data_IF_272480348721
#
_entry.id   IF_272480348721
#
_cell.length_a   1.000
_cell.length_b   1.000
_cell.length_c   1.000
_cell.angle_alpha   90.00
_cell.angle_beta   90.00
_cell.angle_gamma   90.00
#
_symmetry.space_group_name_H-M   'P 1'
#
loop_
_entity.id
_entity.type
_entity.pdbx_description
1 polymer ?
#
# COMPACT_ATOMS: atom_id res chain seq x y z
N UNK A 1 30.12 7.97 46.79
CA UNK A 1 29.90 6.51 46.35
C UNK A 1 28.55 5.64 45.74
N UNK A 2 27.87 5.41 47.35
CA UNK A 2 26.79 4.35 47.85
C UNK A 2 25.60 5.31 47.29
N UNK A 3 25.35 6.40 47.30
CA UNK A 3 24.65 6.94 46.44
C UNK A 3 24.14 6.78 44.86
N UNK A 4 25.36 6.72 44.44
CA UNK A 4 25.85 6.83 42.93
C UNK A 4 25.24 5.43 42.44
N UNK A 5 25.28 4.26 42.98
CA UNK A 5 25.56 2.83 43.00
C UNK A 5 23.53 2.65 43.05
N UNK A 6 23.28 3.23 44.25
CA UNK A 6 22.05 3.21 44.53
C UNK A 6 20.76 3.83 43.68
N UNK A 7 21.44 4.48 43.08
CA UNK A 7 20.77 4.63 41.73
C UNK A 7 20.77 4.37 40.04
N UNK A 8 21.94 3.48 40.29
CA UNK A 8 22.38 2.78 38.88
C UNK A 8 21.30 1.85 39.02
N UNK A 9 21.34 1.01 40.17
CA UNK A 9 20.14 -0.02 40.49
C UNK A 9 18.63 0.73 40.39
N UNK A 10 18.37 1.54 40.83
CA UNK A 10 16.89 1.73 40.96
C UNK A 10 16.98 2.04 39.18
N UNK A 11 17.52 2.98 38.50
CA UNK A 11 17.10 2.90 37.08
C UNK A 11 17.43 1.89 36.02
N UNK A 12 18.43 0.79 36.66
CA UNK A 12 18.31 -0.80 36.01
C UNK A 12 17.10 -1.03 36.03
N UNK A 13 16.07 -1.35 37.79
CA UNK A 13 14.90 -1.73 37.58
C UNK A 13 14.19 -1.68 37.32
N UNK A 14 13.95 0.28 36.95
CA UNK A 14 12.70 0.50 36.39
C UNK A 14 12.75 0.25 34.86
N UNK A 15 13.79 0.33 34.01
CA UNK A 15 13.81 -0.33 32.88
C UNK A 15 13.43 -1.62 32.41
N UNK A 16 13.84 -2.55 33.59
CA UNK A 16 13.47 -4.12 33.11
C UNK A 16 11.85 -4.35 33.27
N UNK A 17 11.44 -3.38 34.41
CA UNK A 17 10.03 -3.06 34.81
C UNK A 17 9.39 -2.83 33.40
N UNK A 18 9.47 -1.44 33.09
CA UNK A 18 8.93 -0.74 31.91
C UNK A 18 9.09 -1.90 30.62
N UNK A 19 10.34 -2.86 30.14
CA UNK A 19 10.33 -3.63 29.19
C UNK A 19 9.40 -5.37 29.46
N UNK A 20 9.06 -5.59 30.65
CA UNK A 20 8.28 -6.74 31.61
C UNK A 20 7.32 -6.20 31.17
N UNK A 21 6.43 -4.93 31.41
CA UNK A 21 5.03 -4.41 31.29
C UNK A 21 4.63 -4.40 29.22
N UNK A 22 5.79 -4.07 29.19
CA UNK A 22 5.55 -4.07 27.34
C UNK A 22 5.53 -5.30 26.52
N UNK A 23 6.21 -6.52 27.09
CA UNK A 23 6.25 -7.81 26.60
C UNK A 23 5.14 -7.96 27.06
N UNK A 24 4.67 -8.06 28.56
CA UNK A 24 3.22 -8.82 28.84
C UNK A 24 2.22 -8.01 27.79
N UNK A 25 2.19 -6.85 28.04
CA UNK A 25 1.44 -6.20 26.75
C UNK A 25 0.82 -6.89 25.39
N UNK A 26 2.31 -7.00 24.70
CA UNK A 26 2.51 -7.39 23.59
C UNK A 26 1.62 -9.11 23.71
N UNK A 27 2.19 -9.75 24.18
CA UNK A 27 1.88 -11.20 24.77
C UNK A 27 0.11 -11.12 24.49
N UNK A 28 -0.37 -10.66 25.33
CA UNK A 28 -1.66 -10.56 25.75
C UNK A 28 -2.64 -9.98 23.84
N UNK A 29 -1.82 -8.89 23.90
CA UNK A 29 -2.44 -8.50 22.43
C UNK A 29 -2.28 -9.76 20.93
N UNK A 30 -1.16 -10.24 21.20
CA UNK A 30 -0.70 -11.70 20.19
C UNK A 30 -2.21 -12.53 20.45
N UNK A 31 -2.08 -12.95 21.56
CA UNK A 31 -3.32 -13.56 22.25
C UNK A 31 -4.91 -13.30 21.34
N UNK A 32 -5.10 -12.00 21.47
CA UNK A 32 -6.22 -11.18 20.99
C UNK A 32 -6.21 -11.52 19.18
N UNK A 33 -5.26 -10.75 18.87
CA UNK A 33 -4.95 -10.79 17.04
C UNK A 33 -5.21 -12.32 16.49
N UNK A 34 -4.72 -13.42 17.58
CA UNK A 34 -5.07 -14.69 17.40
C UNK A 34 -6.58 -15.63 17.17
N UNK A 35 -7.13 -14.60 17.78
CA UNK A 35 -8.91 -14.86 17.51
C UNK A 35 -9.74 -14.04 16.42
N UNK A 36 -9.01 -13.37 15.58
CA UNK A 36 -9.85 -12.72 14.69
C UNK A 36 -9.70 -13.20 13.44
N UNK A 37 -8.93 -14.55 12.93
CA UNK A 37 -8.60 -14.79 12.03
C UNK A 37 -10.12 -15.79 11.12
N UNK A 38 -10.88 -14.71 11.09
CA UNK A 38 -12.61 -15.43 10.67
C UNK A 38 -12.93 -13.66 9.75
N UNK A 39 -13.34 -13.95 8.19
CA UNK A 39 -13.49 -13.05 7.09
C UNK A 39 -14.48 -12.65 7.39
N UNK A 40 -14.81 -10.83 8.13
CA UNK A 40 -16.27 -10.49 8.13
C UNK A 40 -16.71 -10.04 6.76
N UNK A 41 -17.54 -10.37 6.53
CA UNK A 41 -18.66 -10.24 5.19
C UNK A 41 -18.97 -8.60 4.93
N UNK A 42 -19.40 -7.72 4.17
CA UNK A 42 -19.51 -7.12 3.55
C UNK A 42 -20.89 -6.39 4.43
N UNK A 43 -20.66 -5.00 4.83
CA UNK A 43 -21.70 -4.48 4.56
C UNK A 43 -20.86 -2.35 4.89
N UNK A 44 -21.15 -2.30 3.35
CA UNK A 44 -20.46 -0.63 2.92
C UNK A 44 -21.21 0.03 2.38
N UNK A 45 -22.25 0.88 2.79
CA UNK A 45 -23.05 1.94 2.20
C UNK A 45 -22.32 2.98 1.78
N UNK A 46 -21.60 3.49 0.77
CA UNK A 46 -21.13 4.82 0.41
C UNK A 46 -21.57 5.05 -0.95
N UNK A 47 -22.64 5.77 -1.29
CA UNK A 47 -22.92 6.61 -2.52
C UNK A 47 -22.26 7.47 -2.53
N UNK A 48 -21.64 7.94 -3.74
CA UNK A 48 -20.90 8.99 -4.54
C UNK A 48 -22.19 9.99 -4.20
N UNK A 49 -21.59 11.15 -3.43
CA UNK A 49 -22.54 12.07 -3.33
C UNK A 49 -21.67 13.16 -2.94
N UNK A 50 -22.06 14.54 -4.33
CA UNK A 50 -21.69 15.95 -3.91
C UNK A 50 -21.77 16.60 -2.56
N UNK A 51 -21.69 16.76 -1.57
CA UNK A 51 -21.85 17.20 -0.08
C UNK A 51 -22.36 19.07 -1.20
N UNK A 52 -24.08 19.14 -0.24
CA UNK A 52 -24.06 20.12 -0.48
C UNK A 52 -23.47 21.25 0.57
N UNK A 53 -23.42 22.42 0.46
CA UNK A 53 -23.05 23.31 1.83
C UNK A 53 -23.75 23.38 2.92
N UNK A 54 -25.30 22.48 2.88
CA UNK A 54 -25.65 22.25 4.00
C UNK A 54 -25.47 21.24 4.87
N UNK A 55 -24.94 20.28 4.03
CA UNK A 55 -24.48 18.70 4.75
C UNK A 55 -22.76 18.89 5.56
N UNK A 56 -22.25 19.98 5.45
CA UNK A 56 -21.08 20.30 5.29
C UNK A 56 -21.25 21.03 7.42
N UNK A 57 -22.24 22.06 7.02
CA UNK A 57 -22.44 23.07 7.88
C UNK A 57 -23.15 21.84 9.14
N UNK A 58 -23.88 20.85 8.65
CA UNK A 58 -24.85 20.05 9.66
C UNK A 58 -23.51 19.25 10.35
N UNK A 59 -22.29 18.63 9.92
CA UNK A 59 -21.27 17.87 10.12
C UNK A 59 -20.55 19.13 11.10
N UNK A 60 -20.28 20.04 10.85
CA UNK A 60 -19.62 21.27 11.79
C UNK A 60 -20.57 21.41 13.23
N UNK A 61 -21.57 21.29 13.19
CA UNK A 61 -22.20 21.64 14.24
C UNK A 61 -22.46 20.35 14.96
N UNK A 62 -22.48 19.13 14.24
CA UNK A 62 -22.67 18.07 14.93
C UNK A 62 -21.22 17.68 16.13
N UNK A 63 -20.10 18.14 15.25
CA UNK A 63 -18.71 18.16 15.99
C UNK A 63 -18.81 19.27 16.95
N UNK A 64 -19.00 20.67 16.62
CA UNK A 64 -19.02 21.31 17.80
C UNK A 64 -19.99 21.12 18.87
N UNK A 65 -21.00 20.68 18.68
CA UNK A 65 -21.88 20.14 20.00
C UNK A 65 -21.36 19.17 20.69
N UNK A 66 -21.04 17.98 19.98
CA UNK A 66 -20.03 17.12 20.83
C UNK A 66 -19.06 17.32 21.74
N UNK A 67 -18.32 18.15 20.83
CA UNK A 67 -17.21 19.28 22.00
C UNK A 67 -17.98 20.13 23.16
N UNK A 68 -19.29 20.50 22.70
CA UNK A 68 -19.57 21.70 23.62
C UNK A 68 -20.38 20.50 25.35
N UNK A 69 -20.59 19.26 24.56
CA UNK A 69 -21.12 18.42 25.83
C UNK A 69 -19.77 18.10 26.31
N UNK A 70 -19.17 17.50 25.89
CA UNK A 70 -17.86 17.13 26.36
C UNK A 70 -16.97 18.53 27.25
N UNK A 71 -17.50 19.90 27.21
CA UNK A 71 -16.83 20.88 27.69
C UNK A 71 -17.79 21.18 28.93
N UNK A 72 -18.94 20.73 29.32
CA UNK A 72 -20.08 21.35 30.30
C UNK A 72 -19.87 20.05 31.33
N UNK A 73 -18.90 18.76 30.75
CA UNK A 73 -19.09 17.70 31.66
C UNK A 73 -17.67 18.11 32.99
N UNK A 74 -16.83 19.25 32.53
CA UNK A 74 -15.42 19.12 32.86
C UNK A 74 -15.52 20.32 33.67
N UNK A 75 -16.42 20.96 34.29
CA UNK A 75 -15.90 22.11 35.89
C UNK A 75 -16.15 21.56 36.98
N UNK A 76 -15.55 20.35 37.61
CA UNK A 76 -16.23 20.08 38.46
C UNK A 76 -15.22 18.83 39.13
N UNK A 77 -13.86 18.54 38.21
CA UNK A 77 -12.89 17.79 39.46
C UNK A 77 -11.56 17.91 38.76
N UNK A 78 -10.35 18.84 39.50
CA UNK A 78 -9.31 19.16 39.35
C UNK A 78 -8.54 18.56 39.05
N UNK A 79 -8.73 17.22 38.07
CA UNK A 79 -7.38 16.47 36.98
C UNK A 79 -7.19 17.40 35.89
N UNK A 80 -5.89 17.75 35.55
CA UNK A 80 -5.73 17.84 34.43
C UNK A 80 -5.94 16.85 33.30
N UNK A 81 -6.88 17.00 32.46
CA UNK A 81 -7.06 15.69 31.57
C UNK A 81 -6.77 16.08 29.88
N UNK A 82 -5.41 16.50 30.30
CA UNK A 82 -4.51 17.10 28.83
C UNK A 82 -3.42 16.00 29.15
N UNK A 83 -2.78 15.92 28.03
CA UNK A 83 -1.39 15.07 27.82
C UNK A 83 -0.57 16.14 26.35
N UNK A 84 0.68 15.84 27.12
CA UNK A 84 1.76 16.24 26.12
C UNK A 84 2.49 15.70 25.36
N UNK A 85 2.74 15.88 23.96
CA UNK A 85 2.50 14.73 22.67
C UNK A 85 3.97 15.84 22.37
N UNK A 86 4.71 15.28 22.07
CA UNK A 86 6.41 15.99 21.29
C UNK A 86 6.59 15.11 20.28
N UNK A 87 6.15 15.87 18.99
CA UNK A 87 6.94 15.22 17.41
C UNK A 87 7.62 16.15 16.87
N UNK A 88 8.65 16.07 16.55
CA UNK A 88 9.73 16.73 16.12
C UNK A 88 10.35 17.99 16.93
N UNK A 89 10.18 19.08 16.69
CA UNK A 89 10.45 19.94 17.67
C UNK A 89 9.19 20.45 18.34
N UNK A 90 7.93 20.20 17.83
CA UNK A 90 6.39 20.42 18.68
C UNK A 90 5.93 19.75 19.58
N UNK A 91 5.69 20.42 20.82
CA UNK A 91 4.92 20.11 21.88
C UNK A 91 3.41 20.37 21.36
N UNK A 92 2.61 19.38 21.65
CA UNK A 92 1.45 19.48 21.61
C UNK A 92 0.86 19.12 22.75
N UNK A 93 -0.31 20.13 23.49
CA UNK A 93 -1.16 19.59 24.51
C UNK A 93 -2.98 19.08 23.85
N UNK A 94 -2.71 17.61 23.75
CA UNK A 94 -4.11 17.17 23.05
C UNK A 94 -5.18 16.60 24.28
N UNK A 95 -6.47 16.66 24.37
CA UNK A 95 -7.34 16.29 25.72
C UNK A 95 -7.29 14.57 25.45
N UNK A 96 -6.98 13.89 26.55
CA UNK A 96 -7.11 12.50 26.79
C UNK A 96 -8.02 11.98 26.10
N UNK A 97 -9.46 12.84 26.34
CA UNK A 97 -10.47 11.81 25.95
C UNK A 97 -10.52 11.49 23.98
N UNK A 98 -9.97 12.79 23.47
CA UNK A 98 -9.55 12.71 21.96
C UNK A 98 -9.09 11.44 21.34
N UNK A 99 -7.32 11.54 22.99
CA UNK A 99 -6.09 10.34 22.40
C UNK A 99 -7.04 9.17 22.57
N UNK A 100 -8.12 8.96 23.52
CA UNK A 100 -8.56 7.70 23.61
C UNK A 100 -9.33 6.94 22.34
N UNK A 101 -9.78 8.14 21.86
CA UNK A 101 -11.07 7.99 20.88
C UNK A 101 -10.85 7.15 19.72
N UNK A 102 -9.49 8.18 19.66
CA UNK A 102 -8.44 7.91 18.39
C UNK A 102 -7.54 6.82 18.16
N UNK A 103 -7.13 6.17 19.32
CA UNK A 103 -5.97 5.01 19.80
C UNK A 103 -6.71 3.86 20.70
N UNK A 104 -6.56 2.70 20.86
CA UNK A 104 -6.49 1.59 21.69
C UNK A 104 -5.47 1.57 22.40
N UNK A 105 -4.19 2.32 22.19
CA UNK A 105 -3.03 2.18 22.78
C UNK A 105 -3.05 3.83 23.96
N UNK A 106 -3.30 4.47 23.58
CA UNK A 106 -3.76 5.54 24.44
C UNK A 106 -4.92 5.01 25.26
N UNK A 107 -5.91 4.88 25.38
CA UNK A 107 -6.91 4.18 26.12
C UNK A 107 -6.69 3.42 27.17
N UNK A 108 -5.50 2.41 26.92
CA UNK A 108 -5.14 1.25 27.31
C UNK A 108 -4.27 2.00 28.69
N UNK A 109 -3.12 2.71 27.56
CA UNK A 109 -2.44 3.85 28.58
C UNK A 109 -2.71 4.50 29.72
N UNK A 110 -4.09 5.41 29.42
CA UNK A 110 -4.73 6.08 30.62
C UNK A 110 -5.32 5.24 31.44
N UNK A 111 -6.05 4.01 31.21
CA UNK A 111 -6.56 3.05 31.96
C UNK A 111 -5.88 2.36 32.78
N UNK A 112 -4.95 2.11 32.68
CA UNK A 112 -3.33 1.57 33.87
C UNK A 112 -3.25 2.40 34.47
N UNK A 113 -2.97 3.44 33.77
CA UNK A 113 -2.65 4.79 34.91
C UNK A 113 -3.28 4.85 36.19
N UNK A 114 -4.70 4.85 36.22
CA UNK A 114 -5.32 4.88 36.58
C UNK A 114 -6.01 3.42 37.82
N UNK A 115 -5.66 2.53 37.09
CA UNK A 115 -5.30 1.11 38.00
C UNK A 115 -4.11 0.84 38.89
N UNK A 116 -3.45 1.61 38.06
CA UNK A 116 -1.55 1.67 38.89
C UNK A 116 -1.28 2.46 39.76
N UNK A 117 -2.26 3.87 39.62
CA UNK A 117 -2.31 4.86 40.84
C UNK A 117 -2.37 4.03 42.15
N UNK A 118 -2.81 2.77 42.63
CA UNK A 118 -2.89 2.15 43.70
C UNK A 118 -1.71 1.25 44.31
N UNK A 119 -0.83 1.74 43.08
CA UNK A 119 0.79 0.52 43.27
C UNK A 119 2.33 1.15 43.56
N UNK A 120 2.03 2.62 43.76
CA UNK A 120 2.70 3.71 43.94
C UNK A 120 4.06 4.09 42.53
N UNK A 121 3.49 3.32 41.79
CA UNK A 121 4.33 4.01 40.72
C UNK A 121 3.88 5.02 39.62
N UNK A 122 4.18 6.04 39.95
CA UNK A 122 3.67 7.19 38.69
C UNK A 122 3.98 6.67 37.62
N UNK A 123 3.31 6.67 36.54
CA UNK A 123 3.58 6.96 35.10
C UNK A 123 3.05 8.44 34.42
N UNK A 124 4.33 8.86 34.45
CA UNK A 124 4.33 10.55 34.40
C UNK A 124 3.61 10.65 33.05
N UNK A 125 4.03 9.54 31.91
CA UNK A 125 4.09 9.70 30.71
C UNK A 125 3.20 10.73 30.43
N UNK A 126 3.62 12.02 29.22
CA UNK A 126 2.38 12.53 29.15
C UNK A 126 2.19 13.42 29.72
N UNK A 127 1.58 13.72 31.07
CA UNK A 127 1.06 14.56 32.15
C UNK A 127 1.66 16.21 32.28
N UNK A 128 3.06 15.82 32.40
CA UNK A 128 3.68 17.17 32.30
C UNK A 128 4.58 17.57 31.34
N UNK A 129 4.93 19.15 31.15
CA UNK A 129 5.56 19.40 29.98
C UNK A 129 6.63 18.77 29.99
N UNK A 130 7.74 18.67 30.91
CA UNK A 130 8.72 18.25 31.28
C UNK A 130 8.99 16.56 31.26
N UNK A 131 7.88 15.99 30.91
CA UNK A 131 8.04 14.21 30.63
C UNK A 131 6.70 14.36 29.15
N UNK A 132 6.83 14.92 28.41
CA UNK A 132 5.88 13.87 26.72
C UNK A 132 5.93 13.36 26.71
N UNK A 133 4.67 12.36 25.80
CA UNK A 133 4.71 11.21 24.64
C UNK A 133 5.86 11.49 23.64
N UNK A 134 6.77 11.29 23.36
CA UNK A 134 8.08 11.34 22.17
C UNK A 134 7.59 10.26 21.30
N UNK A 135 7.35 10.80 20.59
CA UNK A 135 6.92 10.41 19.14
C UNK A 135 8.00 9.92 18.31
N UNK A 136 8.37 9.19 17.55
CA UNK A 136 9.50 9.12 16.23
C UNK A 136 9.98 10.40 15.61
N UNK A 137 11.26 10.86 15.26
CA UNK A 137 11.67 11.68 14.40
C UNK A 137 11.11 12.12 13.47
N UNK A 138 10.87 10.64 12.35
CA UNK A 138 10.18 10.79 11.51
C UNK A 138 8.84 11.45 11.57
N UNK A 139 8.05 11.41 12.48
CA UNK A 139 6.78 11.65 12.48
C UNK A 139 6.79 13.29 12.36
N UNK A 140 6.26 13.68 11.12
CA UNK A 140 5.80 15.83 10.78
C UNK A 140 4.89 16.12 11.92
N UNK A 141 5.06 17.62 12.24
CA UNK A 141 3.98 18.19 13.05
C UNK A 141 2.69 17.79 12.14
N UNK A 142 2.96 17.93 10.95
CA UNK A 142 1.39 17.63 10.03
C UNK A 142 1.05 16.30 9.98
N UNK A 143 1.82 15.57 9.82
CA UNK A 143 1.37 13.92 10.09
C UNK A 143 0.55 14.28 11.60
N UNK A 144 1.08 14.48 12.61
CA UNK A 144 0.68 14.40 13.70
C UNK A 144 -0.86 15.34 13.94
N UNK A 145 -1.16 16.29 13.43
CA UNK A 145 -2.10 17.24 13.09
C UNK A 145 -3.49 16.00 12.66
N UNK A 146 -3.04 15.80 11.15
CA UNK A 146 -3.69 14.91 10.55
C UNK A 146 -3.96 13.22 11.23
N UNK A 147 -3.45 12.92 12.11
CA UNK A 147 -4.31 12.17 12.90
C UNK A 147 -5.38 12.28 13.47
N UNK A 148 -5.90 13.32 14.11
CA UNK A 148 -6.76 13.77 14.79
C UNK A 148 -7.97 14.64 13.64
N UNK A 149 -7.56 15.13 12.49
CA UNK A 149 -8.74 15.57 11.87
C UNK A 149 -8.02 15.14 10.42
N UNK A 150 -8.93 14.27 10.03
CA UNK A 150 -8.46 14.24 8.27
C UNK A 150 -9.81 15.37 7.58
N UNK A 151 -9.44 16.48 6.89
CA UNK A 151 -9.38 17.07 5.97
C UNK A 151 -9.60 16.81 4.79
N UNK A 152 -10.50 17.44 3.49
CA UNK A 152 -10.45 16.86 2.50
C UNK A 152 -9.72 17.64 1.46
N UNK A 153 -8.68 18.66 2.31
CA UNK A 153 -8.02 19.34 1.75
C UNK A 153 -6.38 18.75 1.71
N UNK A 154 -6.49 17.46 2.85
CA UNK A 154 -5.71 16.82 3.51
C UNK A 154 -5.22 15.60 1.97
N UNK A 155 -6.19 15.79 1.06
CA UNK A 155 -6.04 15.37 -0.14
C UNK A 155 -4.74 15.62 -1.22
N UNK A 156 -3.82 16.86 -0.90
CA UNK A 156 -2.65 17.58 -1.35
C UNK A 156 -1.66 17.23 -0.35
N UNK A 157 -2.11 16.37 1.21
CA UNK A 157 -0.55 16.30 1.75
C UNK A 157 0.33 15.65 0.93
N UNK A 158 1.72 15.75 0.94
CA UNK A 158 2.79 15.13 0.10
C UNK A 158 2.52 13.61 0.85
N UNK A 159 3.08 12.23 -0.14
CA UNK A 159 3.34 10.80 -0.10
C UNK A 159 3.99 10.78 1.61
N UNK A 160 5.07 11.79 1.65
CA UNK A 160 5.51 11.48 3.07
C UNK A 160 4.61 11.61 4.38
N UNK A 161 4.11 12.34 4.33
CA UNK A 161 2.87 12.90 4.95
C UNK A 161 2.35 11.62 5.63
N UNK A 162 1.85 11.49 4.06
CA UNK A 162 0.89 9.87 4.60
C UNK A 162 1.34 8.53 4.90
N UNK A 163 2.22 8.46 4.46
CA UNK A 163 3.32 7.34 5.18
C UNK A 163 3.59 7.78 6.69
N UNK A 164 4.12 8.45 7.09
CA UNK A 164 3.52 8.81 8.32
C UNK A 164 2.51 8.86 9.31
N UNK A 165 1.86 9.15 8.34
CA UNK A 165 -0.24 8.78 8.72
C UNK A 165 -0.14 7.51 9.11
N UNK A 166 0.24 6.35 8.04
CA UNK A 166 0.23 5.12 8.05
C UNK A 166 0.93 4.53 9.07
N UNK A 167 2.23 4.96 9.73
CA UNK A 167 2.87 4.84 10.90
C UNK A 167 2.30 5.25 11.94
N UNK A 168 1.95 6.42 12.33
CA UNK A 168 0.85 6.43 13.44
C UNK A 168 -0.32 5.76 13.75
N UNK A 169 -0.88 5.39 12.55
CA UNK A 169 -1.89 4.65 13.04
C UNK A 169 -1.81 2.87 12.94
N UNK A 170 -0.56 2.55 13.02
CA UNK A 170 0.32 1.47 13.34
C UNK A 170 0.53 1.49 14.97
N UNK A 171 1.58 2.60 15.16
CA UNK A 171 1.86 2.52 16.40
C UNK A 171 0.75 2.50 17.30
N UNK A 172 -0.11 3.64 17.01
CA UNK A 172 -1.21 3.99 18.46
C UNK A 172 -2.72 2.90 17.60
N UNK A 173 -2.62 1.92 16.75
CA UNK A 173 -3.75 1.04 16.60
C UNK A 173 -5.32 1.25 16.19
N UNK A 174 -4.85 2.49 15.22
CA UNK A 174 -5.87 3.38 14.82
C UNK A 174 -6.56 2.94 13.54
N UNK A 175 -7.74 2.62 13.74
CA UNK A 175 -7.77 1.54 12.31
C UNK A 175 -8.37 2.50 11.28
N UNK A 176 -9.36 3.79 11.76
CA UNK A 176 -9.83 4.53 10.44
C UNK A 176 -8.88 4.84 10.10
N UNK A 177 -7.51 5.83 10.85
CA UNK A 177 -6.74 6.51 10.11
C UNK A 177 -6.22 5.90 9.89
N UNK A 178 -5.62 4.37 9.84
CA UNK A 178 -5.16 3.06 8.63
C UNK A 178 -6.21 2.99 7.98
N UNK A 179 -7.24 3.10 7.46
CA UNK A 179 -7.99 2.96 6.36
C UNK A 179 -7.69 4.27 5.45
N UNK A 180 -7.94 5.32 6.24
CA UNK A 180 -7.74 6.66 5.74
C UNK A 180 -6.30 6.48 4.93
N UNK A 181 -4.96 6.69 5.42
CA UNK A 181 -4.06 6.07 4.80
C UNK A 181 -3.69 5.25 3.72
N UNK A 182 -4.14 4.09 4.21
CA UNK A 182 -3.99 3.49 3.07
C UNK A 182 -4.87 3.73 1.67
N UNK A 183 -6.25 3.79 2.02
CA UNK A 183 -6.91 4.56 0.76
C UNK A 183 -5.88 6.00 -0.07
N UNK A 184 -5.84 6.51 0.47
CA UNK A 184 -4.89 7.89 0.07
C UNK A 184 -3.71 7.50 -0.83
N UNK A 185 -3.19 6.58 0.04
CA UNK A 185 -2.04 5.73 -0.66
C UNK A 185 -2.29 4.82 -1.91
N UNK A 186 -3.60 4.11 -2.23
CA UNK A 186 -4.20 3.41 -3.08
C UNK A 186 -4.72 4.54 -4.07
N UNK A 187 -5.35 5.53 -4.10
CA UNK A 187 -5.54 6.93 -4.82
C UNK A 187 -4.43 7.69 -5.77
N UNK A 188 -3.08 7.32 -4.70
CA UNK A 188 -1.71 7.86 -5.63
C UNK A 188 -0.91 6.99 -6.28
N UNK A 189 -1.16 5.38 -5.73
CA UNK A 189 -0.37 4.35 -6.04
C UNK A 189 0.29 4.35 -7.22
N UNK A 190 0.15 5.01 -8.50
CA UNK A 190 0.55 5.40 -10.14
C UNK A 190 1.77 6.18 -9.39
N UNK A 191 1.69 7.21 -8.74
CA UNK A 191 2.65 8.34 -8.57
C UNK A 191 3.84 7.88 -7.64
N UNK A 192 3.25 6.95 -7.05
CA UNK A 192 4.82 6.58 -6.11
C UNK A 192 5.51 4.81 -6.95
N UNK A 193 6.53 4.97 -6.70
CA UNK A 193 7.76 4.05 -7.06
C UNK A 193 7.16 2.94 -6.03
N UNK A 194 7.23 1.88 -7.57
CA UNK A 194 7.02 1.10 -7.09
C UNK A 194 7.90 -0.12 -5.58
N UNK A 195 8.77 -0.05 -5.52
CA UNK A 195 9.79 -0.16 -4.43
C UNK A 195 9.54 0.28 -3.04
N UNK A 196 9.06 1.47 -2.91
CA UNK A 196 8.63 2.77 -1.61
C UNK A 196 7.04 1.59 -1.45
N UNK A 197 6.19 1.09 -2.55
CA UNK A 197 4.92 0.53 -2.29
C UNK A 197 5.14 -0.82 -1.98
N UNK A 198 5.63 -1.32 -2.40
CA UNK A 198 6.18 -2.94 -1.64
C UNK A 198 6.81 -2.80 -0.47
N UNK A 199 7.72 -1.91 -0.07
CA UNK A 199 8.26 -1.70 1.19
C UNK A 199 7.03 -1.29 2.21
N UNK A 200 6.55 -0.71 2.21
CA UNK A 200 4.95 -0.27 2.97
C UNK A 200 4.24 -1.33 2.64
N UNK A 201 4.04 -1.63 2.09
CA UNK A 201 2.98 -2.67 1.52
C UNK A 201 3.39 -4.13 2.80
N UNK A 202 4.87 -4.68 2.40
CA UNK A 202 5.04 -5.55 3.56
C UNK A 202 5.27 -5.28 5.22
N UNK A 203 5.59 -3.53 5.33
CA UNK A 203 5.74 -3.10 6.84
C UNK A 203 4.31 -3.23 7.67
N UNK A 204 3.73 -2.66 7.08
CA UNK A 204 2.03 -2.75 7.22
C UNK A 204 1.17 -3.59 6.83
N UNK A 205 1.40 -5.13 5.55
CA UNK A 205 0.76 -5.82 5.46
C UNK A 205 -0.63 -5.82 4.69
N UNK A 206 -0.05 -4.61 3.72
CA UNK A 206 -1.17 -4.39 2.85
C UNK A 206 -0.99 -4.69 1.42
N UNK A 207 -1.75 -6.34 1.18
CA UNK A 207 -1.80 -7.35 0.30
C UNK A 207 -1.49 -6.66 -1.04
N UNK A 208 -3.07 -6.21 -1.57
CA UNK A 208 -3.34 -5.22 -2.33
C UNK A 208 -2.56 -3.97 -3.29
N UNK A 209 -1.77 -3.11 -2.23
CA UNK A 209 -0.77 -2.41 -2.60
C UNK A 209 0.45 -3.20 -3.37
N UNK A 210 1.04 -4.72 -2.22
CA UNK A 210 2.35 -5.25 -2.52
C UNK A 210 2.03 -5.72 -4.07
N UNK A 211 0.06 -6.44 -4.27
CA UNK A 211 0.42 -6.89 -5.81
C UNK A 211 0.83 -6.21 -6.66
N UNK A 212 -0.01 -5.23 -6.92
CA UNK A 212 -0.33 -4.10 -7.64
C UNK A 212 1.38 -3.64 -7.68
N UNK A 213 2.48 -2.95 -6.47
CA UNK A 213 3.89 -2.72 -7.40
C UNK A 213 4.09 -3.50 -7.51
N UNK A 214 4.07 -5.11 -7.10
CA UNK A 214 5.01 -6.20 -8.03
C UNK A 214 4.58 -5.94 -9.23
N UNK A 215 3.77 -6.17 -9.83
CA UNK A 215 3.68 -6.30 -11.36
C UNK A 215 4.13 -4.92 -12.02
N UNK A 216 4.20 -3.80 -11.19
CA UNK A 216 4.56 -2.64 -11.91
C UNK A 216 6.12 -2.82 -12.02
N UNK A 217 6.52 -3.56 -10.63
CA UNK A 217 8.10 -3.64 -10.96
C UNK A 217 7.97 -4.86 -11.92
N UNK A 218 7.68 -5.77 -11.99
CA UNK A 218 8.13 -7.13 -13.23
C UNK A 218 8.13 -6.37 -14.44
N UNK A 219 7.34 -5.52 -14.97
CA UNK A 219 7.20 -5.01 -16.08
C UNK A 219 8.10 -3.51 -16.37
N UNK A 220 8.92 -3.12 -15.32
CA UNK A 220 9.98 -1.81 -15.29
C UNK A 220 11.49 -2.39 -15.70
N UNK A 221 11.96 -1.36 -16.16
CA UNK A 221 13.54 -1.57 -16.39
C UNK A 221 13.83 -1.70 -15.42
N UNK A 222 15.24 -2.53 -14.90
CA UNK A 222 15.50 -2.54 -13.68
C UNK A 222 17.30 -1.13 -13.70
N UNK A 223 17.16 -0.71 -14.84
CA UNK A 223 18.29 0.57 -14.79
C UNK A 223 17.25 1.85 -14.69
N UNK A 224 16.30 1.76 -14.55
CA UNK A 224 15.09 2.67 -14.05
C UNK A 224 15.28 3.22 -12.37
N UNK A 225 15.60 1.88 -12.04
CA UNK A 225 16.15 2.04 -10.36
C UNK A 225 16.81 2.65 -9.93
N UNK A 226 17.14 3.39 -8.18
CA UNK A 226 18.00 3.77 -7.99
C UNK A 226 18.71 3.15 -6.78
N UNK A 227 19.89 3.65 -6.57
CA UNK A 227 21.26 2.32 -5.88
C UNK A 227 20.15 2.11 -4.77
N UNK A 228 20.02 2.97 -4.03
CA UNK A 228 18.70 3.06 -2.61
C UNK A 228 17.65 1.98 -2.57
N UNK A 229 16.74 1.98 -4.02
CA UNK A 229 15.64 1.37 -3.79
C UNK A 229 15.95 -0.69 -3.81
N UNK A 230 17.39 -0.89 -4.42
CA UNK A 230 17.79 -2.12 -4.24
C UNK A 230 17.72 -2.32 -2.48
N UNK A 231 18.09 -1.40 -1.76
CA UNK A 231 18.49 -2.05 0.05
C UNK A 231 16.93 -2.27 0.62
N UNK A 232 16.13 -1.67 -0.20
CA UNK A 232 14.76 -1.42 0.30
C UNK A 232 13.55 -2.88 0.21
N UNK A 233 13.73 -3.80 -0.40
CA UNK A 233 13.37 -5.27 -0.35
C UNK A 233 14.42 -6.53 -0.54
N UNK A 234 13.90 -7.21 0.21
CA UNK A 234 14.54 -8.92 0.88
C UNK A 234 15.19 -8.84 -0.60
N UNK A 235 16.38 -9.90 -0.54
CA UNK A 235 16.74 -10.84 -1.49
C UNK A 235 15.78 -11.85 -2.03
N UNK A 236 15.02 -12.42 -1.47
CA UNK A 236 14.44 -12.89 -2.21
C UNK A 236 13.06 -13.05 -3.26
N UNK A 237 12.82 -11.33 -2.82
CA UNK A 237 11.61 -10.68 -3.67
C UNK A 237 12.17 -10.27 -4.74
N UNK A 238 13.73 -10.23 -4.80
CA UNK A 238 14.40 -9.20 -5.99
C UNK A 238 14.78 -10.63 -7.32
N UNK A 239 15.14 -11.74 -6.20
CA UNK A 239 15.01 -12.85 -7.10
C UNK A 239 13.63 -13.53 -7.74
N UNK A 240 12.44 -12.75 -6.95
CA UNK A 240 11.21 -13.57 -7.53
C UNK A 240 11.13 -12.52 -8.99
N UNK A 241 11.40 -10.98 -8.67
CA UNK A 241 10.72 -10.40 -9.40
C UNK A 241 12.06 -10.44 -10.98
N UNK A 242 13.34 -10.78 -10.70
CA UNK A 242 14.21 -11.10 -11.76
C UNK A 242 13.78 -12.59 -12.54
N UNK A 243 13.12 -13.74 -11.73
CA UNK A 243 12.78 -14.44 -12.62
C UNK A 243 11.21 -14.59 -12.88
N UNK A 244 10.51 -13.93 -12.76
CA UNK A 244 9.47 -13.18 -13.17
C UNK A 244 9.67 -12.28 -14.84
N UNK A 245 10.92 -11.02 -14.26
CA UNK A 245 11.11 -10.89 -15.75
C UNK A 245 11.42 -12.06 -16.92
N UNK A 246 12.39 -12.56 -16.41
CA UNK A 246 13.30 -13.83 -17.42
C UNK A 246 12.05 -14.60 -17.83
N UNK A 247 11.35 -14.80 -17.23
CA UNK A 247 10.09 -15.62 -17.85
C UNK A 247 9.08 -15.37 -18.58
N UNK A 248 8.68 -13.95 -18.37
CA UNK A 248 8.20 -13.09 -19.51
C UNK A 248 8.89 -13.04 -20.79
N UNK A 249 10.06 -12.86 -20.70
CA UNK A 249 11.09 -12.80 -21.73
C UNK A 249 11.22 -13.77 -22.75
N UNK A 250 11.44 -14.69 -22.35
CA UNK A 250 11.39 -16.56 -22.38
C UNK A 250 10.05 -16.49 -23.67
N UNK A 251 8.29 -16.10 -22.93
CA UNK A 251 7.43 -16.45 -23.50
C UNK A 251 7.31 -14.77 -24.54
N UNK A 252 7.95 -13.69 -24.46
CA UNK A 252 8.06 -12.68 -25.25
C UNK A 252 8.23 -13.41 -26.76
N UNK A 253 9.60 -14.34 -26.51
CA UNK A 253 10.50 -14.36 -27.69
C UNK A 253 9.38 -15.72 -28.63
N UNK A 254 9.19 -16.62 -27.59
CA UNK A 254 8.18 -17.36 -28.28
C UNK A 254 6.76 -16.83 -29.21
N UNK A 255 6.47 -16.33 -28.94
CA UNK A 255 4.95 -15.22 -29.47
C UNK A 255 5.73 -14.43 -30.86
N UNK A 256 6.94 -13.82 -30.37
CA UNK A 256 7.62 -12.89 -31.45
C UNK A 256 7.74 -14.09 -32.93
N UNK A 257 8.42 -14.99 -32.63
CA UNK A 257 9.34 -15.76 -33.02
C UNK A 257 8.02 -17.02 -33.76
N UNK A 258 7.34 -17.54 -33.14
CA UNK A 258 5.60 -18.37 -33.46
C UNK A 258 5.07 -17.81 -34.01
N UNK A 259 4.70 -17.51 -34.98
CA UNK A 259 3.25 -16.86 -35.74
C UNK A 259 2.28 -17.98 -35.19
N UNK A 260 1.09 -17.16 -35.07
CA UNK A 260 -0.10 -18.55 -34.89
C UNK A 260 -0.32 -18.83 -36.32
N UNK A 261 -0.57 -20.03 -36.80
CA UNK A 261 -0.92 -21.30 -37.36
C UNK A 261 -2.01 -20.26 -38.51
N UNK A 262 -1.45 -20.25 -39.94
CA UNK A 262 -2.37 -19.37 -40.56
C UNK A 262 -3.61 -20.08 -41.12
N UNK A 263 -4.76 -19.12 -40.97
CA UNK A 263 -6.14 -20.05 -41.32
C UNK A 263 -6.90 -19.37 -42.15
N UNK A 264 -6.88 -20.47 -43.29
CA UNK A 264 -7.37 -20.38 -44.57
C UNK A 264 -8.96 -20.59 -45.04
N UNK A 265 -9.79 -19.35 -44.80
CA UNK A 265 -11.57 -20.01 -45.61
C UNK A 265 -11.32 -20.54 -47.25
N UNK A 266 -12.52 -21.38 -47.04
CA UNK A 266 -12.60 -22.71 -48.35
C UNK A 266 -12.23 -21.52 -49.60
N UNK A 267 -11.69 -21.53 -50.74
CA UNK A 267 -11.61 -20.78 -51.41
C UNK A 267 -10.27 -19.87 -51.19
N UNK A 268 -9.60 -20.13 -50.72
CA UNK A 268 -8.27 -18.97 -50.56
C UNK A 268 -7.25 -20.36 -51.95
N UNK A 269 -7.24 -19.05 -52.41
CA UNK A 269 -6.20 -19.48 -53.97
C UNK A 269 -4.74 -19.73 -54.04
N UNK A 270 -4.10 -18.99 -53.05
CA UNK A 270 -3.09 -19.85 -53.03
C UNK A 270 -2.50 -19.86 -50.99
N UNK A 271 -2.84 -21.10 -50.21
CA UNK A 271 -2.27 -20.73 -48.69
C UNK A 271 -1.19 -21.04 -48.84
N UNK A 272 -0.30 -21.25 -49.38
CA UNK A 272 1.05 -21.68 -49.35
C UNK A 272 1.33 -20.11 -49.31
N UNK A 273 1.63 -19.18 -49.99
CA UNK A 273 2.18 -18.00 -50.34
C UNK A 273 1.06 -16.97 -49.00
N UNK A 274 -0.16 -17.47 -48.94
CA UNK A 274 -0.34 -16.67 -47.77
C UNK A 274 0.04 -17.16 -46.30
N UNK A 275 0.55 -18.03 -46.01
CA UNK A 275 1.32 -18.75 -45.13
C UNK A 275 2.48 -17.69 -44.58
N UNK A 276 3.37 -17.88 -45.83
CA UNK A 276 4.63 -17.35 -45.63
C UNK A 276 4.70 -15.89 -45.69
N UNK A 277 3.75 -14.83 -46.64
CA UNK A 277 3.34 -13.42 -46.49
C UNK A 277 2.83 -13.63 -44.31
N UNK A 278 1.95 -14.51 -44.07
CA UNK A 278 1.30 -13.99 -43.05
C UNK A 278 3.01 -14.36 -41.97
N UNK A 279 3.66 -14.98 -42.06
CA UNK A 279 5.02 -15.39 -41.30
C UNK A 279 5.86 -13.67 -41.23
N UNK A 280 6.29 -13.57 -42.31
CA UNK A 280 6.74 -12.05 -42.49
C UNK A 280 6.41 -11.12 -42.21
N UNK A 281 4.83 -10.89 -42.06
CA UNK A 281 4.08 -9.86 -41.49
C UNK A 281 3.82 -9.62 -39.66
N UNK A 282 3.93 -10.96 -39.37
CA UNK A 282 4.07 -11.44 -37.78
C UNK A 282 5.31 -10.95 -37.08
N UNK A 283 6.44 -11.02 -38.00
CA UNK A 283 7.60 -11.13 -37.57
C UNK A 283 8.04 -9.16 -37.88
N UNK A 284 7.63 -8.96 -39.01
CA UNK A 284 7.97 -7.42 -38.87
C UNK A 284 7.16 -6.41 -38.23
N UNK A 285 6.01 -7.36 -37.73
CA UNK A 285 5.12 -6.19 -36.93
C UNK A 285 5.38 -6.60 -35.15
N UNK A 286 4.80 -7.95 -34.90
CA UNK A 286 4.80 -8.72 -33.84
C UNK A 286 5.92 -8.34 -33.24
N UNK A 287 6.39 -9.59 -33.78
CA UNK A 287 8.38 -10.18 -33.43
C UNK A 287 8.64 -8.74 -33.19
N UNK A 288 8.87 -7.69 -33.89
CA UNK A 288 9.53 -6.26 -33.71
C UNK A 288 9.17 -5.60 -32.46
N UNK A 289 7.73 -5.81 -32.61
CA UNK A 289 7.49 -4.77 -31.23
C UNK A 289 7.46 -5.54 -29.84
N UNK A 290 7.61 -6.43 -30.04
CA UNK A 290 8.01 -7.62 -28.75
C UNK A 290 9.35 -7.63 -28.10
N UNK A 291 10.28 -7.73 -29.45
CA UNK A 291 12.16 -7.56 -29.04
C UNK A 291 12.71 -5.99 -29.53
N UNK A 292 11.76 -5.18 -29.45
CA UNK A 292 12.34 -3.85 -29.61
C UNK A 292 13.15 -3.51 -28.20
N UNK A 293 14.48 -3.86 -27.60
CA UNK A 293 15.02 -3.61 -26.68
C UNK A 293 15.04 -2.21 -25.71
N UNK A 294 14.66 -1.05 -27.07
CA UNK A 294 14.93 0.11 -26.95
C UNK A 294 13.14 0.97 -26.00
N UNK A 295 12.04 0.23 -27.19
CA UNK A 295 10.85 0.49 -26.65
C UNK A 295 9.82 -1.12 -26.53
N UNK A 296 10.06 -1.95 -25.18
CA UNK A 296 9.27 -3.36 -25.13
C UNK A 296 7.80 -3.15 -24.98
N UNK A 297 7.37 -3.54 -26.37
CA UNK A 297 5.73 -3.09 -25.72
C UNK A 297 5.02 -4.23 -25.18
N UNK A 298 3.86 -3.73 -24.49
CA UNK A 298 2.66 -4.75 -23.40
C UNK A 298 2.73 -5.66 -24.81
N UNK A 299 2.15 -6.92 -24.59
CA UNK A 299 1.40 -7.45 -25.64
C UNK A 299 -0.09 -6.78 -26.81
N UNK A 300 -0.93 -6.13 -25.11
CA UNK A 300 -1.67 -5.61 -25.88
C UNK A 300 -1.43 -4.36 -26.51
N UNK A 301 -0.39 -3.30 -26.42
CA UNK A 301 0.04 -2.35 -27.27
C UNK A 301 0.78 -2.52 -28.82
N UNK A 302 1.38 -3.77 -28.19
CA UNK A 302 1.87 -4.91 -29.77
C UNK A 302 1.00 -4.87 -30.64
N UNK A 303 -0.05 -5.38 -29.83
CA UNK A 303 -1.00 -6.61 -30.57
C UNK A 303 -2.06 -4.94 -31.64
N UNK A 304 -2.31 -4.36 -30.70
CA UNK A 304 -2.99 -3.13 -31.47
C UNK A 304 -1.88 -2.19 -32.62
N UNK A 305 -0.96 -2.11 -32.39
CA UNK A 305 -0.42 -1.45 -33.48
C UNK A 305 0.09 -2.00 -34.31
N UNK A 306 0.53 -3.63 -34.37
CA UNK A 306 0.24 -4.56 -35.22
C UNK A 306 -1.65 -4.33 -36.02
N UNK A 307 -2.05 -4.24 -35.91
CA UNK A 307 -3.05 -3.92 -35.89
C UNK A 307 -3.73 -2.81 -37.18
N UNK A 308 -2.91 -2.06 -36.46
CA UNK A 308 -2.89 -0.49 -37.32
C UNK A 308 -2.06 -0.84 -38.64
N UNK A 309 -0.80 -1.20 -38.11
CA UNK A 309 -0.12 -2.10 -39.26
C UNK A 309 -0.62 -2.74 -40.40
N UNK A 310 -1.64 -3.46 -40.24
CA UNK A 310 -2.20 -4.56 -41.13
C UNK A 310 -3.54 -3.76 -42.27
N UNK A 311 -4.30 -2.36 -41.37
CA UNK A 311 -4.79 -1.76 -41.54
C UNK A 311 -3.72 -0.87 -43.00
N UNK A 312 -2.78 -0.97 -43.29
CA UNK A 312 -1.78 -0.33 -44.27
C UNK A 312 -1.50 -0.49 -45.34
N UNK A 313 -2.35 -1.78 -45.75
CA UNK A 313 -2.12 -2.85 -47.15
C UNK A 313 -0.61 -2.99 -47.08
N UNK A 314 -0.48 -3.82 -46.39
CA UNK A 314 0.74 -4.66 -46.15
C UNK A 314 0.80 -5.84 -46.40
N UNK A 315 1.18 -6.52 -47.47
CA UNK A 315 1.20 -8.14 -47.97
C UNK A 315 0.62 -8.67 -49.10
N UNK A 316 0.64 -9.94 -49.68
CA UNK A 316 0.00 -10.56 -50.28
C UNK A 316 -1.47 -11.21 -49.51
N UNK A 317 -1.51 -11.38 -48.34
CA UNK A 317 -2.20 -12.59 -47.48
C UNK A 317 -3.51 -11.71 -48.29
N UNK A 318 -4.50 -12.79 -48.41
CA UNK A 318 -6.05 -12.06 -49.07
C UNK A 318 -6.29 -11.91 -47.22
N UNK A 319 -7.47 -11.09 -47.30
CA UNK A 319 -8.24 -9.88 -46.62
C UNK A 319 -8.98 -11.26 -45.94
N UNK A 320 -9.59 -11.73 -46.25
CA UNK A 320 -10.38 -13.33 -46.01
C UNK A 320 -9.26 -13.98 -45.35
N UNK A 321 -7.95 -14.32 -45.68
CA UNK A 321 -7.59 -14.96 -44.46
C UNK A 321 -6.43 -14.61 -43.47
N UNK A 322 -6.40 -12.85 -43.24
CA UNK A 322 -6.37 -12.24 -42.56
C UNK A 322 -6.99 -11.93 -41.53
N UNK A 323 -8.09 -11.70 -42.00
CA UNK A 323 -9.55 -12.03 -41.27
C UNK A 323 -9.44 -13.14 -40.53
N UNK A 324 -9.43 -14.17 -40.89
CA UNK A 324 -9.35 -15.42 -40.13
C UNK A 324 -9.00 -15.45 -39.32
N UNK A 325 -7.14 -15.57 -39.45
CA UNK A 325 -6.48 -15.65 -38.20
C UNK A 325 -5.85 -14.75 -37.77
N UNK A 326 -6.86 -13.50 -37.66
CA UNK A 326 -6.84 -12.20 -36.71
C UNK A 326 -7.97 -12.56 -35.62
N UNK A 327 -9.24 -13.15 -36.13
CA UNK A 327 -10.07 -14.00 -35.54
C UNK A 327 -9.36 -14.34 -33.95
N UNK A 328 -8.39 -15.55 -34.28
CA UNK A 328 -7.58 -16.67 -33.63
C UNK A 328 -6.73 -15.78 -32.64
N UNK A 329 -6.06 -15.09 -33.63
CA UNK A 329 -5.34 -14.12 -32.83
C UNK A 329 -5.57 -13.73 -31.24
N UNK A 330 -7.29 -12.80 -31.37
CA UNK A 330 -7.86 -12.05 -30.41
C UNK A 330 -8.17 -13.12 -29.70
N UNK A 331 -9.37 -14.06 -29.70
CA UNK A 331 -9.47 -15.32 -29.20
C UNK A 331 -8.07 -15.96 -28.10
N UNK A 332 -6.57 -16.07 -28.37
CA UNK A 332 -5.69 -16.59 -28.49
C UNK A 332 -5.45 -16.53 -26.63
N UNK A 333 -5.12 -17.29 -25.87
CA UNK A 333 -4.96 -16.95 -24.64
C UNK A 333 -3.64 -16.40 -24.40
N UNK A 334 -3.00 -16.72 -25.62
CA UNK A 334 -1.09 -16.41 -25.35
C UNK A 334 -1.14 -14.77 -24.81
N UNK A 335 -1.94 -14.17 -25.36
CA UNK A 335 -1.61 -12.76 -24.77
C UNK A 335 -2.06 -12.26 -23.19
N UNK A 336 -3.12 -13.48 -22.79
CA UNK A 336 -3.46 -13.26 -21.41
C UNK A 336 -2.61 -13.81 -20.38
N UNK A 337 -1.85 -14.96 -20.74
CA UNK A 337 -0.85 -15.40 -19.93
C UNK A 337 0.37 -14.34 -19.39
N UNK A 338 0.68 -13.03 -19.80
CA UNK A 338 1.60 -12.20 -19.30
C UNK A 338 0.88 -11.38 -17.81
N UNK A 339 -0.13 -11.19 -18.03
CA UNK A 339 -0.86 -11.01 -16.49
C UNK A 339 -1.44 -11.99 -16.41
N UNK A 340 -1.20 -13.10 -16.38
CA UNK A 340 -1.84 -14.64 -15.61
C UNK A 340 -0.74 -15.17 -14.66
N UNK A 341 0.65 -14.80 -15.19
CA UNK A 341 1.38 -15.39 -14.87
C UNK A 341 2.28 -14.40 -13.72
N UNK A 342 1.97 -13.02 -13.98
CA UNK A 342 2.51 -11.85 -13.08
C UNK A 342 1.41 -12.12 -11.43
N UNK A 343 0.19 -12.08 -11.95
CA UNK A 343 -0.67 -12.52 -10.64
C UNK A 343 -0.53 -13.52 -10.08
N UNK A 344 -0.44 -14.68 -10.51
CA UNK A 344 0.00 -15.92 -10.24
C UNK A 344 1.44 -15.71 -8.90
N UNK A 345 2.68 -15.08 -9.21
CA UNK A 345 3.41 -14.68 -8.98
C UNK A 345 3.66 -13.41 -7.72
N UNK A 346 2.84 -12.47 -8.17
CA UNK A 346 2.01 -11.75 -7.15
C UNK A 346 1.67 -12.24 -5.56
N UNK A 347 0.70 -13.26 -6.15
CA UNK A 347 -0.13 -13.92 -5.00
C UNK A 347 0.45 -14.67 -4.52
N UNK A 348 1.24 -15.51 -4.91
CA UNK A 348 2.34 -16.27 -4.36
C UNK A 348 3.18 -15.60 -3.14
N UNK A 349 3.60 -14.39 -3.80
CA UNK A 349 4.58 -13.75 -2.84
C UNK A 349 4.13 -12.75 -1.89
N UNK A 350 2.39 -12.23 -2.17
CA UNK A 350 2.16 -11.46 -1.28
C UNK A 350 1.91 -13.12 -0.15
N UNK A 351 0.98 -14.06 -0.01
CA UNK A 351 0.75 -14.99 0.95
C UNK A 351 2.26 -15.75 1.37
N UNK A 352 3.34 -15.54 0.98
CA UNK A 352 4.53 -15.81 1.60
C UNK A 352 5.30 -14.82 2.84
N UNK A 353 5.03 -13.66 2.12
CA UNK A 353 5.55 -12.12 3.06
C UNK A 353 4.98 -11.88 3.93
N UNK A 354 3.79 -11.41 3.54
CA UNK A 354 2.93 -11.38 4.24
C UNK A 354 2.14 -11.70 4.88
N UNK A 355 2.41 -11.60 6.47
CA UNK A 355 1.42 -12.93 7.49
C UNK A 355 1.37 -11.86 8.87
#
# INVERSE_FOLDING_TARGET
>A
MAVREKEKCRTASVARLKNSLFDSARASLRQRVARYDTPLAFFSPFFLVNYSSAEAIQWIQQAQAKLSAIRCSFTMMGHTFFRFVHAGRYLFKVHESILSEKSEVFQDMFQAQNEVGALMIPITDGRMEAAPVVLPPTISKTAFELFFVWHPDSKKAPNDVVFQLLELSHMFFSNDVREIAIKEIDDRRTSIRPCHLISISMEYNIGKLFKYAFRRLVKARLDDLMDNEYTMMPLQLWAAILKAQSTLQVHRRIIACESPPMAHPAGCPDPDDCALDWHQLWWNGMGHSLLDGRNPQSYKDALKRFEELLLSDVGKVSPACLHSVMVTVRSGSAFHEEESFIERAAKKWADKLLK
#
